data_IF_777003640882
#
_entry.id   IF_777003640882
#
_cell.length_a   1.000
_cell.length_b   1.000
_cell.length_c   1.000
_cell.angle_alpha   90.00
_cell.angle_beta   90.00
_cell.angle_gamma   90.00
#
_symmetry.space_group_name_H-M   'P 1'
#
loop_
_entity.id
_entity.type
_entity.pdbx_description
1 polymer ?
#
# COMPACT_ATOMS: atom_id res chain seq x y z
N UNK A 1 2.80 27.07 -18.83
CA UNK A 1 2.21 27.64 -20.01
C UNK A 1 2.13 27.09 -20.88
N UNK A 2 1.28 26.75 -22.01
CA UNK A 2 0.80 26.36 -23.16
C UNK A 2 0.36 27.36 -24.47
N UNK A 3 0.76 26.89 -25.49
CA UNK A 3 0.48 27.40 -26.55
C UNK A 3 -0.38 26.84 -27.60
N UNK A 4 -1.73 26.76 -27.55
CA UNK A 4 -2.39 26.23 -28.65
C UNK A 4 -2.31 26.47 -29.96
N UNK A 5 -1.41 27.10 -30.43
CA UNK A 5 -1.23 27.20 -31.97
C UNK A 5 -0.31 25.84 -32.61
N UNK A 6 0.49 25.41 -31.45
CA UNK A 6 1.75 24.76 -31.97
C UNK A 6 1.55 23.36 -31.04
N UNK A 7 0.36 23.40 -29.96
CA UNK A 7 -0.06 22.15 -29.35
C UNK A 7 0.82 21.69 -28.38
N UNK A 8 2.06 22.60 -27.57
CA UNK A 8 3.19 22.22 -27.27
C UNK A 8 3.64 23.10 -25.58
N UNK A 9 3.81 22.89 -24.68
CA UNK A 9 4.10 23.52 -23.85
C UNK A 9 5.07 24.70 -24.12
N UNK A 10 5.37 25.80 -23.17
CA UNK A 10 6.07 27.10 -23.53
C UNK A 10 7.23 26.89 -22.74
N UNK A 11 7.48 26.16 -21.86
CA UNK A 11 8.73 25.82 -21.25
C UNK A 11 9.07 24.37 -20.87
N UNK A 12 10.67 23.84 -21.18
CA UNK A 12 10.19 22.14 -21.13
C UNK A 12 10.10 21.32 -19.90
N UNK A 13 9.58 20.64 -19.96
CA UNK A 13 9.39 19.55 -18.59
C UNK A 13 10.03 19.52 -17.81
N UNK A 14 9.68 20.25 -16.27
CA UNK A 14 10.60 20.39 -14.83
C UNK A 14 11.15 18.44 -14.84
N UNK A 15 10.20 17.70 -15.68
CA UNK A 15 10.94 16.00 -15.44
C UNK A 15 11.84 15.46 -16.47
N UNK A 16 11.72 16.71 -17.70
CA UNK A 16 12.95 16.14 -18.99
C UNK A 16 12.18 15.23 -19.18
N UNK A 17 13.45 13.82 -19.54
CA UNK A 17 13.03 12.56 -20.60
C UNK A 17 12.15 11.69 -19.16
N UNK A 18 12.04 11.98 -18.46
CA UNK A 18 11.44 11.10 -17.31
C UNK A 18 10.17 11.45 -17.91
N UNK A 19 9.65 13.11 -18.24
CA UNK A 19 7.84 13.21 -19.13
C UNK A 19 7.84 12.08 -20.41
N UNK A 20 8.66 11.62 -20.94
CA UNK A 20 8.71 11.76 -22.27
C UNK A 20 10.15 11.72 -23.17
N UNK A 21 10.18 11.81 -23.90
CA UNK A 21 11.25 11.74 -24.99
C UNK A 21 11.26 13.38 -25.61
N UNK A 22 10.03 13.76 -26.33
CA UNK A 22 9.64 15.20 -26.45
C UNK A 22 9.10 16.38 -25.28
N UNK A 23 10.14 16.75 -24.59
CA UNK A 23 10.01 17.80 -23.16
C UNK A 23 8.91 18.54 -23.69
N UNK A 24 8.50 19.06 -24.97
CA UNK A 24 7.92 20.33 -25.03
C UNK A 24 6.53 19.46 -25.08
N UNK A 25 5.88 18.57 -25.51
CA UNK A 25 4.77 17.74 -25.71
C UNK A 25 3.75 17.87 -25.05
N UNK A 26 2.38 18.59 -25.17
CA UNK A 26 0.95 18.53 -24.75
C UNK A 26 0.45 17.19 -24.21
N UNK A 27 0.16 16.44 -24.71
CA UNK A 27 -0.09 15.37 -24.83
C UNK A 27 0.11 14.49 -25.72
N UNK A 28 0.22 12.61 -25.48
CA UNK A 28 0.06 12.07 -26.70
C UNK A 28 -1.26 12.35 -28.16
N UNK A 29 -2.36 12.12 -27.54
CA UNK A 29 -3.30 12.69 -28.42
C UNK A 29 -4.54 13.60 -27.50
N UNK A 30 -4.51 14.80 -27.83
CA UNK A 30 -5.20 15.48 -27.17
C UNK A 30 -7.06 15.79 -27.90
N UNK A 31 -7.63 14.97 -27.99
CA UNK A 31 -8.70 14.13 -28.33
C UNK A 31 -9.37 13.27 -27.66
N UNK A 32 -8.45 12.73 -26.82
CA UNK A 32 -8.49 11.02 -25.86
C UNK A 32 -7.96 11.56 -24.45
N UNK A 33 -6.75 12.71 -24.34
CA UNK A 33 -6.38 13.28 -23.01
C UNK A 33 -6.41 14.68 -22.44
N UNK A 34 -6.19 15.26 -21.53
CA UNK A 34 -6.18 16.47 -21.16
C UNK A 34 -5.19 16.33 -19.98
N UNK A 35 -4.09 17.07 -19.84
CA UNK A 35 -3.65 17.82 -18.96
C UNK A 35 -3.27 19.02 -18.25
N UNK A 36 -4.22 18.81 -16.90
CA UNK A 36 -4.48 20.12 -16.28
C UNK A 36 -3.50 20.48 -15.35
N UNK A 37 -2.50 20.21 -15.36
CA UNK A 37 -1.44 19.99 -14.36
C UNK A 37 -0.19 20.43 -15.00
N UNK A 38 -0.27 19.61 -16.19
CA UNK A 38 1.56 19.91 -16.76
C UNK A 38 2.92 19.00 -16.16
N UNK A 39 1.99 18.11 -15.72
CA UNK A 39 3.23 16.78 -14.82
C UNK A 39 2.53 15.47 -15.23
N UNK A 40 3.68 14.66 -15.80
CA UNK A 40 3.84 13.23 -16.49
C UNK A 40 3.43 12.64 -15.27
N UNK A 41 2.61 11.60 -15.32
CA UNK A 41 1.67 10.84 -14.32
C UNK A 41 2.76 9.69 -14.92
N UNK A 42 3.45 9.51 -12.59
CA UNK A 42 4.11 8.45 -12.69
C UNK A 42 4.04 6.86 -13.33
N UNK A 43 4.27 6.26 -13.75
CA UNK A 43 3.67 4.79 -14.17
C UNK A 43 3.67 3.74 -13.15
N UNK A 44 4.32 3.61 -12.08
CA UNK A 44 4.29 3.07 -10.98
C UNK A 44 3.03 3.22 -10.32
N UNK A 45 2.99 4.34 -10.35
CA UNK A 45 1.70 5.63 -8.94
C UNK A 45 0.69 4.95 -9.88
N UNK A 46 0.47 5.16 -11.23
CA UNK A 46 -0.76 4.97 -12.06
C UNK A 46 -1.05 2.90 -11.87
N UNK A 47 -0.29 2.28 -12.23
CA UNK A 47 -0.31 0.87 -11.81
C UNK A 47 -0.94 0.33 -10.71
N UNK A 48 -0.36 1.02 -9.84
CA UNK A 48 -1.08 0.60 -8.52
C UNK A 48 -2.58 1.55 -8.50
N UNK A 49 -2.54 2.69 -8.85
CA UNK A 49 -4.40 2.98 -8.55
C UNK A 49 -5.10 2.31 -9.57
N UNK A 50 -4.75 2.34 -10.94
CA UNK A 50 -5.39 1.42 -11.73
C UNK A 50 -5.94 -0.02 -11.30
N UNK A 51 -5.13 -0.94 -10.48
CA UNK A 51 -4.96 -2.25 -9.86
C UNK A 51 -6.25 -2.01 -8.56
N UNK A 52 -6.04 -0.60 -7.63
CA UNK A 52 -7.34 -0.48 -6.78
C UNK A 52 -8.42 -0.10 -7.38
N UNK A 53 -8.27 0.36 -8.54
CA UNK A 53 -9.85 0.83 -9.28
C UNK A 53 -10.36 -0.51 -9.84
N UNK A 54 -9.66 -1.35 -10.17
CA UNK A 54 -10.07 -2.83 -10.70
C UNK A 54 -10.66 -3.51 -9.46
N UNK A 55 -10.34 -2.99 -7.83
CA UNK A 55 -10.90 -3.75 -6.63
C UNK A 55 -11.98 -3.22 -6.52
N UNK A 56 -12.86 -2.25 -6.83
CA UNK A 56 -13.77 -1.61 -6.72
C UNK A 56 -13.51 -0.13 -5.55
N UNK A 57 -12.46 0.22 -5.41
CA UNK A 57 -12.29 1.42 -4.46
C UNK A 57 -12.31 2.64 -5.84
N UNK A 58 -12.73 3.64 -4.54
CA UNK A 58 -13.62 4.90 -5.62
C UNK A 58 -12.39 5.58 -6.05
N UNK A 59 -12.26 6.62 -6.91
CA UNK A 59 -11.41 7.46 -7.36
C UNK A 59 -10.28 7.78 -6.45
N UNK A 60 -11.17 8.95 -5.37
CA UNK A 60 -10.35 9.62 -4.63
C UNK A 60 -9.62 8.87 -3.48
N UNK A 61 -10.01 7.39 -2.86
CA UNK A 61 -9.47 6.44 -2.39
C UNK A 61 -8.48 5.69 -2.62
N UNK A 62 -8.10 5.37 -4.43
CA UNK A 62 -7.64 4.41 -5.02
C UNK A 62 -6.52 6.08 -5.36
N UNK A 63 -6.21 6.52 -5.13
CA UNK A 63 -5.84 7.83 -5.61
C UNK A 63 -5.12 7.89 -4.03
N UNK A 64 -5.35 8.16 -2.81
CA UNK A 64 -5.00 8.72 -2.34
C UNK A 64 -4.24 7.06 -1.39
N UNK A 65 -4.63 6.13 -1.38
CA UNK A 65 -4.01 5.14 -1.33
C UNK A 65 -2.82 4.18 -2.04
N UNK A 66 -2.76 5.25 -3.48
CA UNK A 66 -1.82 4.30 -4.65
C UNK A 66 -0.50 5.30 -3.63
N UNK A 67 -1.12 6.74 -3.53
CA UNK A 67 0.54 7.75 -2.95
C UNK A 67 0.89 6.90 -2.02
N UNK A 68 -0.10 6.67 -1.45
CA UNK A 68 1.00 5.79 0.35
C UNK A 68 1.45 4.57 0.21
N UNK A 69 1.11 3.74 -0.92
CA UNK A 69 1.61 2.47 -1.08
C UNK A 69 2.87 3.15 -2.11
N UNK A 70 3.07 3.85 -2.91
CA UNK A 70 4.15 4.30 -3.79
C UNK A 70 5.11 4.66 -3.17
N UNK A 71 5.23 5.39 -1.80
CA UNK A 71 5.57 6.14 -0.69
C UNK A 71 6.35 4.91 -0.02
N UNK A 72 6.15 3.59 0.31
CA UNK A 72 6.81 2.51 0.78
C UNK A 72 8.46 3.19 0.59
N UNK A 73 8.66 2.67 2.51
CA UNK A 73 10.00 2.41 2.18
C UNK A 73 10.31 0.95 2.56
N UNK A 74 11.24 0.53 1.90
CA UNK A 74 11.44 -1.13 1.82
C UNK A 74 10.53 -2.14 1.42
N UNK A 75 10.86 -3.25 2.29
CA UNK A 75 9.86 -4.52 2.41
C UNK A 75 9.56 -4.97 3.48
N UNK A 76 8.89 -6.01 4.38
CA UNK A 76 8.53 -6.69 5.02
C UNK A 76 7.59 -7.53 5.28
N UNK A 77 7.77 -8.74 6.38
CA UNK A 77 6.89 -9.16 6.56
C UNK A 77 5.98 -9.48 7.31
N UNK A 78 4.94 -9.86 7.38
CA UNK A 78 3.39 -9.30 8.33
C UNK A 78 4.09 -10.60 8.91
N UNK A 79 3.59 -11.10 10.31
CA UNK A 79 3.94 -12.25 11.21
C UNK A 79 2.80 -12.10 12.22
N UNK A 80 2.30 -13.18 13.09
CA UNK A 80 1.52 -13.73 14.05
C UNK A 80 2.39 -14.17 14.39
N UNK A 81 2.13 -14.29 16.16
CA UNK A 81 2.61 -14.68 17.15
C UNK A 81 1.76 -14.80 18.60
N UNK A 82 2.49 -16.38 18.97
CA UNK A 82 1.38 -16.77 20.08
C UNK A 82 2.80 -17.01 21.21
N UNK A 83 2.06 -17.02 22.55
CA UNK A 83 2.97 -17.98 23.20
C UNK A 83 3.35 -19.09 23.45
N UNK A 84 4.70 -19.97 23.13
CA UNK A 84 4.65 -21.44 22.76
C UNK A 84 3.36 -22.70 23.54
N UNK A 85 3.33 -22.93 22.60
CA UNK A 85 2.64 -24.43 23.22
C UNK A 85 1.15 -23.54 23.58
N UNK A 86 0.81 -22.50 23.54
CA UNK A 86 -0.78 -21.66 23.47
C UNK A 86 -1.48 -22.12 22.43
N UNK A 87 -1.06 -21.78 21.56
CA UNK A 87 -1.60 -21.86 20.09
C UNK A 87 -2.07 -20.63 19.81
N UNK A 88 -2.91 -19.99 20.92
CA UNK A 88 -3.84 -18.92 21.11
C UNK A 88 -2.53 -17.20 20.22
N UNK A 89 -3.01 -16.78 18.94
CA UNK A 89 -2.37 -15.85 18.99
C UNK A 89 -3.03 -14.38 19.74
N UNK A 90 -1.49 -13.49 19.96
CA UNK A 90 -1.77 -12.20 20.94
C UNK A 90 -1.27 -11.31 20.31
N UNK A 91 -0.57 -11.16 19.38
CA UNK A 91 0.02 -10.16 18.67
C UNK A 91 0.09 -10.65 17.45
N UNK A 92 0.30 -9.60 16.13
CA UNK A 92 0.43 -9.19 14.70
C UNK A 92 1.52 -7.98 14.26
N UNK A 93 2.38 -8.40 13.85
CA UNK A 93 3.95 -7.21 13.41
C UNK A 93 4.24 -7.31 12.21
N UNK A 94 4.84 -6.70 11.76
CA UNK A 94 5.92 -6.49 10.65
C UNK A 94 7.21 -6.39 10.83
N UNK A 95 8.15 -7.04 10.39
CA UNK A 95 9.53 -7.14 10.51
C UNK A 95 10.14 -7.44 8.85
N UNK A 96 11.24 -6.62 8.68
CA UNK A 96 12.22 -7.02 7.83
C UNK A 96 12.65 -8.05 7.82
N UNK A 97 13.23 -9.05 8.95
CA UNK A 97 13.76 -10.09 9.59
C UNK A 97 13.21 -10.39 10.29
N UNK A 98 12.10 -11.48 10.49
CA UNK A 98 11.30 -11.74 11.46
C UNK A 98 12.25 -12.59 12.61
N UNK A 99 13.26 -13.59 12.01
CA UNK A 99 13.85 -14.27 12.67
C UNK A 99 14.70 -13.52 13.54
N UNK A 100 15.45 -12.42 13.31
CA UNK A 100 16.00 -11.38 14.31
C UNK A 100 15.27 -10.56 15.21
N UNK A 101 14.03 -10.59 15.13
CA UNK A 101 13.47 -9.55 15.68
C UNK A 101 12.96 -10.69 16.87
N UNK A 102 12.62 -11.76 16.59
CA UNK A 102 11.96 -12.87 17.69
C UNK A 102 12.77 -13.88 17.57
N UNK A 103 13.88 -14.26 18.44
CA UNK A 103 14.32 -15.55 18.43
C UNK A 103 14.07 -16.94 18.45
N UNK A 104 13.85 -18.06 17.40
CA UNK A 104 13.36 -19.08 17.20
C UNK A 104 13.19 -19.60 18.96
N UNK A 105 12.40 -20.47 19.15
CA UNK A 105 12.12 -21.14 20.38
C UNK A 105 11.46 -19.76 21.54
N UNK A 106 11.32 -18.98 21.38
CA UNK A 106 10.57 -18.13 22.65
C UNK A 106 9.13 -17.83 22.06
N UNK A 107 8.61 -17.97 20.87
CA UNK A 107 7.38 -17.74 20.41
C UNK A 107 6.94 -18.90 19.51
N UNK A 108 5.54 -18.71 19.10
CA UNK A 108 5.54 -19.70 18.24
C UNK A 108 5.00 -18.43 16.69
N UNK A 109 5.61 -18.57 15.72
CA UNK A 109 5.31 -17.88 14.71
C UNK A 109 4.59 -17.86 13.10
N UNK A 110 3.96 -17.31 12.86
CA UNK A 110 2.97 -17.68 12.03
C UNK A 110 2.99 -16.44 10.76
N UNK A 111 3.86 -16.78 9.81
CA UNK A 111 4.26 -15.61 8.69
C UNK A 111 3.41 -15.74 7.48
N UNK A 112 2.03 -14.56 7.75
CA UNK A 112 1.27 -14.68 6.40
C UNK A 112 2.22 -14.33 5.29
N UNK A 113 2.74 -13.55 5.17
CA UNK A 113 3.43 -13.24 4.09
C UNK A 113 4.63 -14.97 3.36
N UNK A 114 4.21 -15.96 3.77
CA UNK A 114 5.12 -17.14 3.29
C UNK A 114 5.10 -17.29 2.06
N UNK A 115 3.84 -16.99 1.38
CA UNK A 115 4.05 -17.94 -0.07
C UNK A 115 3.93 -16.42 -0.61
N UNK A 116 3.84 -15.08 -0.32
CA UNK A 116 3.60 -14.28 -1.40
C UNK A 116 5.03 -13.23 -1.46
N UNK A 117 6.34 -13.83 -0.39
CA UNK A 117 7.23 -12.76 0.10
C UNK A 117 6.79 -11.47 0.54
N UNK A 118 7.71 -10.85 0.67
CA UNK A 118 7.90 -9.75 1.78
C UNK A 118 7.18 -8.24 0.65
N UNK A 119 5.92 -8.12 1.30
CA UNK A 119 5.53 -6.74 0.60
C UNK A 119 5.91 -5.70 0.76
N UNK A 120 5.64 -4.49 0.03
CA UNK A 120 6.00 -2.88 0.47
C UNK A 120 5.71 -2.36 1.66
N UNK A 121 6.53 -2.24 2.43
CA UNK A 121 6.03 -1.57 3.89
C UNK A 121 4.66 -1.20 4.21
N UNK A 122 4.26 0.04 3.41
CA UNK A 122 2.91 -0.05 3.71
C UNK A 122 1.70 -1.07 3.38
N UNK A 123 1.89 -1.57 2.03
CA UNK A 123 1.09 -2.61 2.37
C UNK A 123 1.11 -3.82 3.62
N UNK A 124 2.01 -4.18 4.25
CA UNK A 124 2.57 -5.09 5.38
C UNK A 124 1.58 -4.09 6.46
N UNK A 125 1.88 -2.93 6.54
CA UNK A 125 1.04 -2.00 7.32
C UNK A 125 -0.48 -1.81 7.77
N UNK A 126 -0.71 -2.33 5.90
CA UNK A 126 -2.32 -2.26 6.11
C UNK A 126 -2.55 -3.65 6.51
N UNK A 127 -2.28 -4.52 6.17
CA UNK A 127 -2.84 -5.87 6.88
C UNK A 127 -2.35 -6.31 8.29
N UNK A 128 -1.45 -5.41 9.09
CA UNK A 128 -0.98 -5.32 9.96
C UNK A 128 -2.29 -4.92 11.37
N UNK A 129 -2.74 -3.37 10.35
CA UNK A 129 -3.86 -2.47 10.89
C UNK A 129 -5.46 -3.15 10.55
N UNK A 130 -5.21 -4.05 9.55
CA UNK A 130 -6.33 -4.61 9.64
C UNK A 130 -6.92 -5.56 10.95
N UNK A 131 -5.80 -6.45 11.01
CA UNK A 131 -5.82 -7.55 11.92
C UNK A 131 -6.39 -6.90 13.80
N UNK A 132 -5.18 -5.72 14.05
CA UNK A 132 -5.56 -4.78 15.31
C UNK A 132 -6.98 -4.78 15.47
N UNK A 133 -6.99 -4.06 14.49
CA UNK A 133 -8.73 -3.52 14.21
C UNK A 133 -9.61 -4.70 14.77
N UNK A 134 -9.54 -6.00 14.34
CA UNK A 134 -11.00 -7.01 14.29
C UNK A 134 -10.10 -7.78 16.06
N UNK A 135 -8.85 -7.84 16.03
CA UNK A 135 -8.40 -8.46 16.92
C UNK A 135 -8.70 -7.59 18.88
N UNK A 136 -8.56 -6.60 19.00
CA UNK A 136 -8.59 -5.58 19.67
C UNK A 136 -9.77 -5.86 20.62
N UNK A 137 -9.06 -5.93 22.28
CA UNK A 137 -9.39 -6.34 23.32
C UNK A 137 -9.63 -8.01 23.81
N UNK A 138 -9.95 -8.88 22.88
CA UNK A 138 -9.51 -10.16 22.90
C UNK A 138 -8.56 -10.94 23.60
N UNK A 139 -7.53 -10.58 24.49
CA UNK A 139 -6.27 -10.64 24.64
C UNK A 139 -5.20 -10.48 23.63
N UNK A 140 -5.69 -9.40 23.14
CA UNK A 140 -4.43 -8.82 22.03
C UNK A 140 -3.75 -8.05 22.36
N UNK A 141 -2.26 -8.15 22.79
CA UNK A 141 -1.35 -7.50 22.99
C UNK A 141 -0.52 -6.38 21.96
N UNK A 142 -1.09 -6.52 21.09
CA UNK A 142 -0.62 -5.24 20.42
C UNK A 142 -1.97 -3.99 20.44
N UNK A 143 -1.88 -3.05 20.87
CA UNK A 143 -2.47 -1.84 21.27
C UNK A 143 -1.98 -0.81 19.95
N UNK A 144 -1.03 -0.96 19.76
CA UNK A 144 -0.61 0.47 18.69
C UNK A 144 -1.05 0.34 17.49
N UNK A 145 -1.45 0.90 17.08
CA UNK A 145 -1.92 1.32 15.59
C UNK A 145 -0.71 1.83 14.91
N UNK A 146 -0.71 0.34 14.19
CA UNK A 146 0.26 0.76 12.60
C UNK A 146 -0.11 1.61 11.59
N UNK A 147 -1.03 2.31 11.38
CA UNK A 147 -1.64 3.58 10.99
C UNK A 147 -2.19 4.79 11.30
N UNK A 148 -2.06 5.73 11.71
CA UNK A 148 -2.06 6.79 11.88
C UNK A 148 -3.92 7.01 11.93
N UNK A 149 -5.00 6.71 12.16
CA UNK A 149 -6.32 7.17 12.32
C UNK A 149 -6.82 8.76 11.65
N UNK A 150 -5.69 9.36 12.33
CA UNK A 150 -5.91 10.43 11.57
C UNK A 150 -5.80 10.93 9.89
N UNK A 151 -5.14 9.98 9.39
CA UNK A 151 -4.78 10.17 7.82
C UNK A 151 -5.67 9.75 6.90
N UNK A 152 -6.08 10.34 5.82
CA UNK A 152 -7.45 10.01 4.73
C UNK A 152 -7.24 8.96 4.19
N UNK A 153 -6.25 8.12 4.38
CA UNK A 153 -6.08 6.79 3.30
C UNK A 153 -5.88 5.91 4.68
N UNK A 154 -6.38 5.96 5.90
CA UNK A 154 -6.23 5.22 6.57
C UNK A 154 -7.62 3.99 6.82
N UNK A 155 -8.90 4.45 6.35
CA UNK A 155 -10.00 3.43 6.28
C UNK A 155 -9.93 2.86 4.64
N UNK A 156 -9.72 3.02 3.88
CA UNK A 156 -8.85 2.81 2.40
C UNK A 156 -7.51 2.16 2.89
N UNK A 157 -7.22 2.03 3.20
CA UNK A 157 -5.46 0.92 4.10
C UNK A 157 -6.45 -0.49 4.47
N UNK A 158 -7.35 0.20 5.61
CA UNK A 158 -7.57 -0.82 6.19
C UNK A 158 -8.38 -2.15 5.33
N UNK A 159 -9.26 -1.28 4.84
CA UNK A 159 -10.37 -2.36 3.94
C UNK A 159 -9.51 -2.92 2.80
N UNK A 160 -8.07 -2.15 2.62
CA UNK A 160 -7.56 -3.18 1.15
C UNK A 160 -6.61 -4.23 1.91
N UNK A 161 -6.21 -3.96 3.19
CA UNK A 161 -5.61 -5.22 4.44
C UNK A 161 -6.88 -6.86 4.42
N UNK A 162 -8.00 -5.96 4.78
CA UNK A 162 -8.85 -6.69 4.92
C UNK A 162 -9.30 -7.93 3.92
N UNK A 163 -9.29 -7.41 2.24
CA UNK A 163 -9.45 -7.81 1.27
C UNK A 163 -8.19 -8.50 0.76
N UNK A 164 -7.37 -8.48 1.33
CA UNK A 164 -5.81 -8.98 1.11
C UNK A 164 -6.03 -9.97 1.99
N UNK A 165 -6.21 -10.36 2.65
CA UNK A 165 -6.80 -11.47 4.07
C UNK A 165 -7.24 -12.34 3.14
N UNK A 166 -8.34 -11.87 3.35
CA UNK A 166 -9.71 -12.90 2.49
C UNK A 166 -9.08 -13.84 1.24
N UNK A 167 -8.71 -12.42 -0.09
CA UNK A 167 -7.95 -13.47 -0.91
C UNK A 167 -6.82 -14.12 -0.55
N UNK A 168 -6.16 -14.18 0.39
CA UNK A 168 -5.36 -15.52 0.71
C UNK A 168 -5.76 -16.27 1.63
N UNK A 169 -6.27 -16.45 2.09
CA UNK A 169 -7.00 -17.74 2.79
C UNK A 169 -6.80 -17.13 4.18
N UNK A 170 -6.26 -15.69 4.78
CA UNK A 170 -6.34 -15.13 6.20
C UNK A 170 -7.32 -15.25 6.41
N UNK A 171 -8.68 -14.77 5.97
CA UNK A 171 -9.54 -13.94 6.26
C UNK A 171 -10.45 -14.58 7.73
N UNK A 172 -10.06 -15.78 8.36
CA UNK A 172 -10.34 -16.43 9.42
C UNK A 172 -9.75 -15.16 10.51
N UNK A 173 -8.82 -14.38 10.15
CA UNK A 173 -7.83 -13.49 11.55
C UNK A 173 -8.64 -12.10 11.49
N UNK A 174 -9.69 -12.06 10.65
CA UNK A 174 -10.58 -10.85 11.33
C UNK A 174 -12.18 -11.22 11.65
N UNK A 175 -12.47 -12.07 12.40
CA UNK A 175 -13.90 -12.59 13.48
C UNK A 175 -13.10 -13.12 14.82
#
# INVERSE_FOLDING_TARGET
YYEPETGMYLVSDPLGLQGGEQTYRYVPNPLGYVDPLGLAVCPKLYEIYKGLRAQGFNPAEARDLAKWFNSSWGKADVYLRSAIGSGKIDYVGISRNVLNRYPQGKYDLELLTRLTGQLPRNQARAIEQAIINAKRGNGFTNIQNSIDPAKDHFDAAVKWGEEWLKSNGFGGWLQ
#
